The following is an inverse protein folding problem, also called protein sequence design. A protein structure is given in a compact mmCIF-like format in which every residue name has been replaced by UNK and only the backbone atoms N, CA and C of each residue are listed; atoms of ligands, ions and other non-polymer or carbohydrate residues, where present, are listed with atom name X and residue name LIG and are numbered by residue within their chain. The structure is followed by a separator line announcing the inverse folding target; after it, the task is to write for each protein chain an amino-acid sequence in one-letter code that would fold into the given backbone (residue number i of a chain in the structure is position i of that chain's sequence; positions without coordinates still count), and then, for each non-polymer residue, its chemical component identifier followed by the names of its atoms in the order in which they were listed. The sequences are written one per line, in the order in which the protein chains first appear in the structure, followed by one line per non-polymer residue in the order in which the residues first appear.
data_IF_644747974610
#
_entry.id   IF_644747974610
#
_cell.length_a   1.000
_cell.length_b   1.000
_cell.length_c   1.000
_cell.angle_alpha   90.00
_cell.angle_beta   90.00
_cell.angle_gamma   90.00
#
_symmetry.space_group_name_H-M   'P 1'
#
loop_
_entity.id
_entity.type
_entity.pdbx_description
1 polymer ?
#
# COMPACT_ATOMS: atom_id res chain seq x y z
N UNK A 1 -20.60 8.21 0.51
CA UNK A 1 -20.76 8.29 -1.00
C UNK A 1 -21.52 7.99 -1.97
N UNK A 2 -22.51 9.10 -2.97
CA UNK A 2 -23.53 8.19 -4.35
C UNK A 2 -22.74 9.03 -5.15
N UNK A 3 -22.94 8.81 -6.13
CA UNK A 3 -22.87 9.35 -7.53
C UNK A 3 -23.64 8.55 -8.53
N UNK A 4 -24.32 9.70 -9.42
CA UNK A 4 -24.98 9.27 -10.55
C UNK A 4 -24.24 9.52 -11.96
N UNK A 5 -24.00 8.79 -12.50
CA UNK A 5 -23.72 9.33 -13.58
C UNK A 5 -24.67 9.57 -14.94
N UNK A 6 -24.08 10.79 -15.64
CA UNK A 6 -24.54 11.76 -16.37
C UNK A 6 -24.48 11.47 -18.14
N UNK A 7 -23.91 10.19 -18.34
CA UNK A 7 -23.68 10.04 -19.45
C UNK A 7 -22.92 8.43 -19.62
N UNK A 8 -23.06 8.06 -20.93
CA UNK A 8 -22.43 6.24 -20.62
C UNK A 8 -21.39 6.58 -20.97
N UNK A 9 -20.73 5.90 -19.70
CA UNK A 9 -19.10 6.08 -19.67
C UNK A 9 -18.14 4.51 -19.07
N UNK A 10 -16.93 4.78 -19.97
CA UNK A 10 -16.01 3.34 -19.85
C UNK A 10 -14.72 3.53 -18.81
N UNK A 11 -15.04 2.92 -17.19
CA UNK A 11 -13.37 3.17 -17.14
C UNK A 11 -13.05 2.28 -16.75
N UNK A 12 -11.56 1.35 -16.83
CA UNK A 12 -10.85 0.37 -15.89
C UNK A 12 -10.35 1.10 -14.78
N UNK A 13 -10.99 -0.31 -13.27
CA UNK A 13 -11.17 0.10 -12.41
C UNK A 13 -11.02 -1.87 -11.32
N UNK A 14 -10.64 -1.80 -10.59
CA UNK A 14 -10.42 -3.28 -9.85
C UNK A 14 -9.72 -4.56 -10.91
N UNK A 15 -8.78 -3.91 -11.45
CA UNK A 15 -8.58 -5.14 -12.74
C UNK A 15 -9.49 -5.82 -13.95
N UNK A 16 -10.75 -5.01 -13.99
CA UNK A 16 -11.53 -4.77 -14.69
C UNK A 16 -11.93 -3.64 -15.93
N UNK A 17 -12.68 -3.89 -17.07
CA UNK A 17 -13.49 -2.87 -17.58
C UNK A 17 -14.70 -2.57 -17.63
N UNK A 18 -15.71 -1.70 -16.71
CA UNK A 18 -16.55 -1.48 -16.50
C UNK A 18 -17.06 -0.24 -17.54
N UNK A 19 -18.37 -1.10 -17.59
CA UNK A 19 -19.04 -0.16 -18.78
C UNK A 19 -20.65 0.37 -18.09
N UNK A 20 -20.26 1.61 -17.76
CA UNK A 20 -21.22 2.40 -16.75
C UNK A 20 -22.65 3.08 -17.78
N UNK A 21 -23.56 2.80 -17.44
CA UNK A 21 -24.74 3.67 -18.40
C UNK A 21 -25.04 4.95 -17.45
N UNK A 22 -25.44 5.70 -18.40
CA UNK A 22 -26.49 7.10 -18.00
C UNK A 22 -27.30 6.57 -16.88
N UNK A 23 -27.56 7.51 -16.07
CA UNK A 23 -28.56 7.37 -15.33
C UNK A 23 -28.62 6.81 -14.16
N UNK A 24 -27.33 5.79 -13.89
CA UNK A 24 -26.73 4.56 -12.54
C UNK A 24 -26.56 5.34 -11.81
N UNK A 25 -26.94 5.01 -10.74
CA UNK A 25 -26.34 5.18 -9.32
C UNK A 25 -25.46 4.38 -8.78
N UNK A 26 -23.99 5.23 -8.25
CA UNK A 26 -23.40 4.11 -7.97
C UNK A 26 -22.73 4.62 -6.29
N UNK A 27 -22.43 3.76 -5.53
CA UNK A 27 -22.79 4.10 -3.96
C UNK A 27 -21.14 3.45 -3.28
N UNK A 28 -20.64 4.14 -2.42
CA UNK A 28 -18.85 3.84 -1.80
C UNK A 28 -17.78 4.18 -2.61
N UNK A 29 -17.50 3.11 -2.14
CA UNK A 29 -15.67 3.24 -3.23
C UNK A 29 -15.45 3.18 -4.57
N UNK A 30 -16.35 2.81 -5.06
CA UNK A 30 -16.72 2.81 -6.87
C UNK A 30 -17.09 4.41 -6.82
N UNK A 31 -17.89 5.04 -5.76
CA UNK A 31 -19.05 6.73 -6.13
C UNK A 31 -17.51 7.04 -6.00
N UNK A 32 -16.57 7.36 -4.97
CA UNK A 32 -15.62 8.15 -4.98
C UNK A 32 -14.34 7.97 -5.83
N UNK A 33 -14.22 6.68 -6.61
CA UNK A 33 -13.34 6.52 -7.81
C UNK A 33 -13.95 7.67 -8.59
N UNK A 34 -15.03 7.51 -9.17
CA UNK A 34 -15.69 7.78 -10.31
C UNK A 34 -15.39 9.73 -10.25
N UNK A 35 -15.96 10.02 -8.97
CA UNK A 35 -15.99 11.26 -8.66
C UNK A 35 -14.26 11.99 -8.62
N UNK A 36 -13.23 11.13 -8.27
CA UNK A 36 -12.12 11.63 -8.65
C UNK A 36 -11.42 11.31 -9.37
N UNK A 37 -11.99 10.42 -10.81
CA UNK A 37 -11.55 10.30 -11.98
C UNK A 37 -11.49 11.66 -12.93
N UNK A 38 -12.30 12.20 -12.64
CA UNK A 38 -13.26 13.15 -13.40
C UNK A 38 -14.30 12.91 -14.38
N UNK A 39 -15.04 11.68 -14.05
CA UNK A 39 -16.14 10.89 -14.89
C UNK A 39 -17.04 11.65 -15.01
N UNK A 40 -17.92 11.96 -15.90
CA UNK A 40 -19.34 12.38 -16.23
C UNK A 40 -20.29 11.85 -14.57
N UNK A 41 -19.90 12.48 -13.41
CA UNK A 41 -20.98 12.11 -12.50
C UNK A 41 -21.44 13.40 -11.93
N UNK A 42 -22.58 12.97 -10.98
CA UNK A 42 -23.53 13.68 -10.36
C UNK A 42 -23.34 13.36 -9.01
N UNK A 43 -23.05 14.40 -8.05
CA UNK A 43 -22.45 13.80 -6.36
C UNK A 43 -24.07 13.96 -5.77
N UNK A 44 -24.32 12.81 -5.47
CA UNK A 44 -25.64 12.82 -5.02
C UNK A 44 -25.97 12.69 -3.35
N UNK A 45 -25.08 12.32 -2.92
CA UNK A 45 -24.60 11.88 -1.68
C UNK A 45 -23.54 12.34 -1.30
N UNK A 46 -22.77 13.30 -0.71
CA UNK A 46 -21.17 13.54 -0.27
C UNK A 46 -21.07 12.96 0.98
N UNK A 47 -19.82 11.97 0.62
CA UNK A 47 -19.56 11.41 1.80
C UNK A 47 -18.99 12.43 2.62
N UNK A 48 -18.82 12.63 3.98
CA UNK A 48 -18.20 13.44 4.76
C UNK A 48 -16.20 13.06 4.37
N UNK A 49 -15.86 14.41 3.83
CA UNK A 49 -14.32 14.17 3.10
C UNK A 49 -13.72 13.56 4.50
N UNK A 50 -12.67 13.04 4.50
CA UNK A 50 -11.82 12.61 5.68
C UNK A 50 -11.44 13.85 5.63
N UNK A 51 -11.51 14.37 6.82
CA UNK A 51 -10.17 15.75 6.94
C UNK A 51 -9.37 15.88 6.22
N UNK A 52 -9.34 16.89 5.30
CA UNK A 52 -7.69 17.22 4.52
C UNK A 52 -6.74 17.29 5.73
N UNK A 53 -6.39 15.96 5.77
CA UNK A 53 -4.74 15.93 6.66
C UNK A 53 -3.84 16.65 5.54
N UNK A 54 -3.78 18.10 5.64
CA UNK A 54 -3.03 18.92 4.86
C UNK A 54 -1.99 18.76 4.09
N UNK A 55 -2.06 19.52 3.08
CA UNK A 55 -0.85 19.56 2.00
C UNK A 55 0.40 19.72 2.71
N UNK A 56 1.00 18.82 2.37
CA UNK A 56 2.47 19.16 3.20
C UNK A 56 3.42 19.56 2.43
N UNK A 57 3.31 20.84 2.36
CA UNK A 57 4.19 22.27 2.60
C UNK A 57 5.12 21.29 2.16
N UNK A 58 6.03 21.79 1.18
CA UNK A 58 7.21 21.15 0.77
C UNK A 58 8.29 21.57 1.59
N UNK A 59 8.51 21.74 2.62
CA UNK A 59 9.30 21.94 3.56
C UNK A 59 8.69 21.76 5.13
N UNK A 60 8.62 20.84 5.39
CA UNK A 60 9.56 20.10 6.89
C UNK A 60 8.17 19.04 7.70
N UNK A 61 9.51 18.42 8.03
CA UNK A 61 9.04 17.60 9.23
C UNK A 61 7.96 16.26 9.79
N UNK A 62 8.69 14.92 9.30
CA UNK A 62 7.83 14.06 9.55
C UNK A 62 7.48 13.80 11.01
N UNK A 63 6.22 13.50 11.38
CA UNK A 63 6.04 13.26 12.44
C UNK A 63 6.13 11.67 12.57
N UNK A 64 6.35 10.63 13.57
CA UNK A 64 6.33 9.44 12.84
C UNK A 64 5.05 8.54 13.40
N UNK A 65 3.99 8.00 12.87
CA UNK A 65 3.40 7.11 13.49
C UNK A 65 3.80 5.93 13.84
N UNK A 66 3.11 5.83 15.03
CA UNK A 66 3.42 5.06 16.72
C UNK A 66 4.27 3.57 16.29
N UNK A 67 5.44 3.24 16.86
CA UNK A 67 5.87 1.87 16.68
C UNK A 67 4.87 0.94 17.22
N UNK A 68 4.24 0.31 16.54
CA UNK A 68 4.06 -0.96 17.25
C UNK A 68 4.85 -1.89 17.16
N UNK A 69 5.10 -2.04 18.28
CA UNK A 69 6.06 -2.96 19.26
C UNK A 69 6.11 -4.41 19.02
N UNK A 70 6.59 -4.98 18.09
CA UNK A 70 6.49 -6.29 17.57
C UNK A 70 7.92 -6.60 17.21
N UNK A 71 8.51 -7.13 18.61
CA UNK A 71 9.44 -7.65 18.95
C UNK A 71 11.07 -7.22 18.22
N UNK A 72 11.35 -5.80 18.72
CA UNK A 72 12.76 -5.73 18.69
C UNK A 72 13.09 -5.10 16.95
N UNK A 73 12.29 -3.99 16.54
CA UNK A 73 12.76 -3.54 15.39
C UNK A 73 12.09 -4.31 14.31
N UNK A 74 12.62 -5.15 13.94
CA UNK A 74 12.08 -6.16 12.97
C UNK A 74 10.54 -6.06 11.92
N UNK A 75 10.69 -4.69 11.05
CA UNK A 75 9.25 -5.06 10.89
C UNK A 75 9.14 -5.64 9.55
N UNK A 76 9.16 -6.93 9.61
CA UNK A 76 9.26 -8.38 8.56
C UNK A 76 8.07 -8.05 7.70
N UNK A 77 7.08 -7.52 8.31
CA UNK A 77 5.69 -6.71 7.14
C UNK A 77 6.04 -5.94 6.53
N UNK A 78 6.73 -5.29 6.43
CA UNK A 78 6.97 -4.20 5.76
C UNK A 78 7.36 -4.36 4.10
N UNK A 79 8.04 -3.21 3.29
CA UNK A 79 8.26 -3.57 2.20
C UNK A 79 9.99 -4.69 2.04
N UNK A 80 10.35 -5.39 0.54
CA UNK A 80 11.54 -6.09 0.95
C UNK A 80 12.95 -4.99 1.50
N UNK A 81 12.48 -3.73 0.62
CA UNK A 81 13.45 -2.67 0.90
C UNK A 81 13.45 -1.93 2.80
N UNK A 82 12.58 -1.87 2.94
CA UNK A 82 12.64 -1.83 4.07
C UNK A 82 13.47 -3.00 5.48
N UNK A 83 13.07 -3.67 5.10
CA UNK A 83 13.32 -5.13 5.46
C UNK A 83 15.15 -4.95 5.54
N UNK A 84 15.54 -4.93 3.88
CA UNK A 84 16.62 -4.77 4.04
C UNK A 84 17.81 -4.12 4.64
N UNK A 85 16.73 -2.95 4.36
CA UNK A 85 17.39 -1.54 5.09
C UNK A 85 17.41 -0.97 6.59
N UNK A 86 17.04 -2.76 7.34
CA UNK A 86 16.91 -2.53 8.98
C UNK A 86 17.62 -3.75 9.17
N UNK A 87 18.24 -4.60 8.32
CA UNK A 87 19.24 -5.62 8.51
C UNK A 87 20.62 -5.14 7.88
N UNK A 88 20.74 -3.83 7.22
CA UNK A 88 22.07 -2.90 7.12
C UNK A 88 23.04 -3.90 7.34
N UNK A 89 23.27 -5.04 6.53
CA UNK A 89 24.49 -5.86 6.04
C UNK A 89 24.50 -6.26 7.45
N UNK A 90 23.82 -6.76 8.28
CA UNK A 90 24.29 -7.46 9.84
C UNK A 90 23.78 -8.73 9.52
N UNK A 91 24.99 -9.91 9.91
CA UNK A 91 24.24 -10.85 9.49
C UNK A 91 23.87 -11.84 10.70
N UNK A 92 23.77 -11.23 11.71
CA UNK A 92 22.56 -11.64 12.76
C UNK A 92 20.96 -10.93 12.58
N UNK A 93 21.05 -9.97 12.33
CA UNK A 93 19.82 -9.42 11.48
C UNK A 93 19.51 -10.27 10.34
N UNK A 94 19.96 -10.26 9.54
CA UNK A 94 19.61 -11.11 8.23
C UNK A 94 19.28 -12.04 8.19
N UNK A 95 20.00 -13.20 9.28
CA UNK A 95 19.26 -14.64 9.90
C UNK A 95 17.84 -14.11 10.59
N UNK A 96 17.62 -13.56 11.60
CA UNK A 96 16.61 -13.02 12.01
C UNK A 96 15.09 -12.54 10.91
N UNK A 97 16.00 -12.02 10.16
CA UNK A 97 14.83 -11.60 9.09
C UNK A 97 14.43 -12.97 7.97
N UNK A 98 15.51 -13.81 7.84
CA UNK A 98 15.48 -15.07 7.04
C UNK A 98 14.37 -16.26 7.34
N UNK A 99 14.75 -15.90 8.85
CA UNK A 99 13.77 -17.31 9.62
C UNK A 99 12.70 -16.68 9.74
N UNK A 100 12.25 -15.14 10.16
CA UNK A 100 10.84 -14.95 10.02
C UNK A 100 10.20 -15.10 8.43
N UNK A 101 10.88 -14.37 7.40
CA UNK A 101 10.12 -14.88 6.25
C UNK A 101 9.68 -15.90 5.73
N UNK A 102 10.69 -17.38 6.14
CA UNK A 102 10.47 -18.95 6.03
C UNK A 102 9.23 -18.77 6.83
N UNK A 103 9.16 -18.45 8.03
CA UNK A 103 7.94 -19.36 8.89
C UNK A 103 6.84 -18.39 8.17
N UNK A 104 6.69 -17.85 7.19
CA UNK A 104 5.43 -17.56 6.14
C UNK A 104 5.05 -18.78 5.51
N UNK A 105 6.12 -19.54 5.11
CA UNK A 105 5.54 -20.74 4.17
C UNK A 105 5.59 -20.33 2.75
N UNK A 106 4.53 -20.76 1.91
CA UNK A 106 3.97 -20.05 0.68
C UNK A 106 3.90 -18.70 0.11
N UNK A 107 3.94 -17.91 1.71
CA UNK A 107 3.88 -16.33 0.98
C UNK A 107 4.91 -15.67 1.36
N UNK A 108 6.08 -16.53 1.39
CA UNK A 108 7.53 -16.02 1.99
C UNK A 108 8.29 -15.40 0.78
N UNK A 109 8.37 -14.18 0.31
CA UNK A 109 9.03 -13.67 -0.92
C UNK A 109 10.44 -13.85 -1.34
N UNK A 110 10.35 -14.96 -2.19
CA UNK A 110 11.82 -15.70 -2.84
C UNK A 110 12.65 -13.97 -2.83
N UNK A 111 12.41 -12.81 -3.53
CA UNK A 111 13.37 -11.79 -3.44
C UNK A 111 14.04 -11.38 -2.38
N UNK A 112 12.84 -11.52 -1.33
CA UNK A 112 13.41 -11.18 -0.04
C UNK A 112 15.00 -12.19 0.32
N UNK A 113 14.34 -13.44 0.61
CA UNK A 113 14.80 -14.32 0.95
C UNK A 113 16.24 -14.73 0.09
N UNK A 114 16.20 -14.17 -1.16
CA UNK A 114 17.81 -14.51 -1.67
C UNK A 114 18.73 -13.52 -1.07
N UNK A 115 17.96 -12.26 -1.32
CA UNK A 115 18.83 -11.03 -0.83
C UNK A 115 19.67 -11.25 0.72
N UNK A 116 18.57 -11.63 1.30
CA UNK A 116 19.21 -12.11 2.47
C UNK A 116 20.20 -13.11 2.98
N UNK A 117 20.04 -13.96 1.78
CA UNK A 117 21.25 -15.06 1.65
C UNK A 117 22.13 -14.47 1.16
N UNK A 118 22.33 -13.44 0.54
CA UNK A 118 23.39 -12.83 -0.29
C UNK A 118 24.31 -12.08 0.78
N UNK A 119 23.15 -11.34 2.02
CA UNK A 119 23.81 -11.00 2.45
C UNK A 119 24.94 -11.31 3.84
N UNK A 120 24.17 -12.71 4.22
CA UNK A 120 24.89 -13.95 4.92
C UNK A 120 26.34 -14.46 4.10
N UNK A 121 26.23 -14.77 3.13
CA UNK A 121 27.11 -15.44 2.41
C UNK A 121 28.35 -14.49 2.42
N UNK A 122 28.43 -13.11 1.88
CA UNK A 122 28.85 -11.54 1.61
C UNK A 122 29.55 -11.51 2.81
N UNK A 123 29.20 -12.27 4.35
CA UNK A 123 30.02 -11.96 5.50
C UNK A 123 30.37 -12.92 6.05
N UNK A 124 30.25 -13.93 5.58
CA UNK A 124 31.21 -15.47 5.76
C UNK A 124 32.76 -15.55 5.37
N UNK A 125 33.56 -15.16 6.32
CA UNK A 125 35.40 -15.09 5.89
C UNK A 125 35.84 -16.58 5.38
#
# INVERSE_FOLDING_TARGET
MRVRLLSNYRLYWDYAVHELREGVEHVGAFARHLASTGAPVEVLEDDPEPDLAAEPDPAGVQAPEEPSATTDGLDITGTIDTVLTWVGGDPVRAQQALDAERAKGDAARATLTTRLDAILQSTAP
#
